data_IF_898883112952
#
_entry.id   IF_898883112952
#
_cell.length_a   1.000
_cell.length_b   1.000
_cell.length_c   1.000
_cell.angle_alpha   90.00
_cell.angle_beta   90.00
_cell.angle_gamma   90.00
#
_symmetry.space_group_name_H-M   'P 1'
#
loop_
_entity.id
_entity.type
_entity.pdbx_description
1 polymer ?
#
# COMPACT_ATOMS: atom_id res chain seq x y z
N UNK A 1 17.86 -36.42 27.88
CA UNK A 1 16.37 -36.00 27.51
C UNK A 1 16.16 -34.48 28.24
N UNK A 2 15.88 -33.42 27.61
CA UNK A 2 15.27 -32.02 28.26
C UNK A 2 14.00 -32.06 28.34
N UNK A 3 13.53 -31.61 29.54
CA UNK A 3 11.95 -31.00 29.75
C UNK A 3 11.88 -30.05 29.43
N UNK A 4 10.59 -29.47 28.92
CA UNK A 4 10.19 -28.28 29.21
C UNK A 4 9.13 -28.16 29.48
N UNK A 5 8.03 -26.92 30.24
CA UNK A 5 7.09 -27.07 30.61
C UNK A 5 6.57 -25.28 30.15
N UNK A 6 5.41 -25.84 29.70
CA UNK A 6 4.51 -24.75 29.39
C UNK A 6 2.99 -24.44 30.18
N UNK A 7 2.71 -23.28 30.35
CA UNK A 7 1.47 -22.89 31.36
C UNK A 7 0.66 -22.13 30.58
N UNK A 8 -0.52 -22.13 30.59
CA UNK A 8 -1.42 -21.75 29.71
C UNK A 8 -2.75 -21.05 30.70
N UNK A 9 -2.81 -19.78 31.39
CA UNK A 9 -3.71 -19.00 32.28
C UNK A 9 -4.22 -17.66 31.39
N UNK A 10 -5.75 -18.04 31.61
CA UNK A 10 -6.62 -16.89 31.00
C UNK A 10 -6.43 -15.57 32.02
N UNK A 11 -5.67 -15.68 32.96
CA UNK A 11 -5.32 -14.39 33.63
C UNK A 11 -4.47 -13.56 33.21
N UNK A 12 -3.23 -14.21 32.42
CA UNK A 12 -2.64 -13.60 31.83
C UNK A 12 -2.79 -13.24 30.30
N UNK A 13 -3.56 -12.59 30.11
CA UNK A 13 -3.79 -11.85 28.29
C UNK A 13 -3.00 -10.51 28.21
N UNK A 14 -2.63 -10.36 26.60
CA UNK A 14 -1.29 -9.82 26.33
C UNK A 14 -2.30 -8.63 25.82
N UNK A 15 -3.49 -9.16 24.94
CA UNK A 15 -4.37 -8.20 23.92
C UNK A 15 -5.84 -8.66 23.27
N UNK A 16 -6.49 -7.78 22.75
CA UNK A 16 -6.96 -8.87 21.10
C UNK A 16 -6.26 -9.01 19.86
N UNK A 17 -6.47 -9.81 20.01
CA UNK A 17 -5.43 -9.93 18.15
C UNK A 17 -6.30 -9.17 17.03
N UNK A 18 -5.62 -8.39 16.70
CA UNK A 18 -5.86 -7.57 15.22
C UNK A 18 -5.94 -8.20 13.87
N UNK A 19 -6.80 -8.73 13.36
CA UNK A 19 -6.73 -9.91 12.20
C UNK A 19 -6.00 -8.97 11.23
N UNK A 20 -5.58 -7.70 10.95
CA UNK A 20 -4.61 -6.89 9.94
C UNK A 20 -3.19 -7.86 10.00
N UNK A 21 -2.85 -8.63 11.26
CA UNK A 21 -1.55 -8.93 11.46
C UNK A 21 -1.53 -10.12 10.36
N UNK A 22 -2.75 -10.67 9.67
CA UNK A 22 -2.42 -11.35 8.83
C UNK A 22 -2.43 -10.98 7.58
N UNK A 23 -2.06 -9.85 6.95
CA UNK A 23 -1.55 -9.37 6.17
C UNK A 23 -1.17 -10.03 4.85
N UNK A 24 -0.91 -9.27 3.88
CA UNK A 24 0.05 -9.67 2.64
C UNK A 24 0.13 -8.20 2.14
N UNK A 25 1.11 -8.74 0.76
CA UNK A 25 1.27 -7.29 0.20
C UNK A 25 1.95 -7.84 -1.27
N UNK A 26 1.25 -6.67 -2.07
CA UNK A 26 1.21 -7.21 -3.46
C UNK A 26 2.15 -6.01 -4.21
N UNK A 27 3.21 -5.97 -4.90
CA UNK A 27 4.07 -4.98 -5.76
C UNK A 27 3.97 -5.26 -7.16
N UNK A 28 3.73 -4.37 -7.54
CA UNK A 28 3.96 -4.71 -9.36
C UNK A 28 5.67 -4.60 -9.40
N UNK A 29 6.05 -6.16 -9.03
CA UNK A 29 7.24 -6.43 -9.34
C UNK A 29 7.05 -8.09 -9.51
N UNK A 30 7.77 -8.07 -10.83
CA UNK A 30 8.38 -9.59 -11.30
C UNK A 30 6.75 -10.06 -11.93
N UNK A 31 6.25 -11.22 -11.30
CA UNK A 31 5.14 -11.84 -11.34
C UNK A 31 3.60 -11.60 -10.73
N UNK A 32 3.94 -10.70 -9.93
CA UNK A 32 3.26 -11.32 -8.57
C UNK A 32 1.52 -10.23 -8.89
N UNK A 33 1.93 -9.49 -9.96
CA UNK A 33 0.60 -8.88 -10.42
C UNK A 33 0.26 -9.38 -11.76
N UNK A 34 1.53 -9.75 -13.29
CA UNK A 34 0.80 -10.04 -14.35
C UNK A 34 2.03 -11.49 -14.28
N UNK A 35 0.61 -12.60 -14.62
CA UNK A 35 1.39 -13.59 -14.55
C UNK A 35 0.99 -14.17 -12.96
N UNK A 36 0.33 -13.63 -11.52
CA UNK A 36 0.37 -13.59 -10.86
C UNK A 36 -1.25 -13.87 -10.72
N UNK A 37 -1.57 -12.67 -10.14
CA UNK A 37 -3.13 -12.13 -9.91
C UNK A 37 -3.86 -11.72 -10.77
N UNK A 38 -3.15 -10.93 -12.14
CA UNK A 38 -3.50 -10.97 -12.89
C UNK A 38 -3.09 -11.37 -14.73
N UNK A 39 -4.09 -12.78 -15.22
CA UNK A 39 -3.40 -13.18 -16.41
C UNK A 39 -4.46 -13.30 -17.36
N UNK A 40 -5.00 -12.62 -18.20
CA UNK A 40 -6.17 -12.47 -18.81
C UNK A 40 -6.40 -13.74 -19.88
N UNK A 41 -5.32 -14.68 -20.46
CA UNK A 41 -5.40 -15.74 -20.99
C UNK A 41 -5.39 -17.17 -19.75
N UNK A 42 -5.30 -16.46 -19.16
CA UNK A 42 -5.45 -17.87 -18.25
C UNK A 42 -6.62 -19.24 -18.16
N UNK A 43 -6.54 -20.32 -18.24
CA UNK A 43 -7.87 -21.34 -17.95
C UNK A 43 -8.89 -20.63 -16.98
N UNK A 44 -8.02 -20.15 -15.89
CA UNK A 44 -9.06 -20.22 -14.56
C UNK A 44 -9.46 -18.61 -14.36
N UNK A 45 -8.54 -17.25 -15.14
CA UNK A 45 -8.82 -16.05 -15.72
C UNK A 45 -10.71 -15.90 -15.37
N UNK A 46 -11.07 -15.04 -14.58
CA UNK A 46 -12.81 -14.57 -14.96
C UNK A 46 -12.71 -13.68 -15.95
N UNK A 47 -13.86 -12.67 -16.26
CA UNK A 47 -13.68 -11.59 -17.31
C UNK A 47 -13.18 -10.27 -17.15
N UNK A 48 -12.33 -10.32 -16.26
CA UNK A 48 -11.45 -9.35 -15.83
C UNK A 48 -10.06 -9.41 -15.89
N UNK A 49 -10.07 -10.83 -16.16
CA UNK A 49 -8.20 -11.25 -16.62
C UNK A 49 -7.89 -11.82 -15.32
N UNK A 50 -8.56 -11.75 -14.08
CA UNK A 50 -8.05 -12.13 -12.82
C UNK A 50 -8.11 -13.71 -12.28
N UNK A 51 -7.21 -13.96 -12.14
CA UNK A 51 -7.28 -15.54 -11.43
C UNK A 51 -7.73 -16.08 -10.70
N UNK A 52 -9.47 -16.66 -10.63
CA UNK A 52 -9.79 -16.97 -9.67
C UNK A 52 -9.27 -17.94 -8.91
N UNK A 53 -8.51 -19.42 -9.53
CA UNK A 53 -7.82 -20.04 -8.88
C UNK A 53 -6.50 -19.31 -7.86
N UNK A 54 -6.10 -18.17 -8.30
CA UNK A 54 -5.12 -17.83 -7.63
C UNK A 54 -6.01 -17.00 -6.09
N UNK A 55 -7.55 -16.39 -6.51
CA UNK A 55 -8.69 -15.34 -5.33
C UNK A 55 -8.59 -16.46 -4.66
N UNK A 56 -9.10 -17.75 -4.91
CA UNK A 56 -9.11 -19.30 -4.03
C UNK A 56 -8.53 -19.32 -2.79
N UNK A 57 -7.27 -19.24 -3.42
CA UNK A 57 -5.92 -19.51 -2.31
C UNK A 57 -5.80 -18.26 -1.96
N UNK A 58 -5.83 -17.38 -2.06
CA UNK A 58 -5.66 -16.28 -0.76
C UNK A 58 -6.44 -16.22 0.20
N UNK A 59 -8.06 -16.59 -0.40
CA UNK A 59 -9.30 -16.99 0.55
C UNK A 59 -8.81 -17.75 1.68
N UNK A 60 -8.61 -18.96 1.06
CA UNK A 60 -8.38 -20.16 2.26
C UNK A 60 -7.11 -19.94 2.97
N UNK A 61 -6.36 -18.88 2.70
CA UNK A 61 -4.90 -18.30 3.53
C UNK A 61 -5.83 -17.46 4.38
N UNK A 62 -6.75 -16.81 4.68
CA UNK A 62 -7.06 -15.78 5.67
C UNK A 62 -6.94 -14.53 5.18
N UNK A 63 -6.10 -14.05 4.28
CA UNK A 63 -5.36 -12.60 4.04
C UNK A 63 -6.00 -11.76 4.44
N UNK A 64 -5.81 -10.83 5.60
CA UNK A 64 -7.18 -9.72 5.71
C UNK A 64 -6.90 -8.31 5.01
N UNK A 65 -5.87 -8.28 4.79
CA UNK A 65 -5.30 -6.86 3.86
C UNK A 65 -4.41 -7.12 3.34
N UNK A 66 -4.44 -6.41 2.12
CA UNK A 66 -2.87 -6.34 1.15
C UNK A 66 -2.42 -5.15 0.84
N UNK A 67 -1.38 -5.14 0.85
CA UNK A 67 -0.57 -3.69 0.45
C UNK A 67 -0.49 -3.72 -0.99
N UNK A 68 -0.68 -2.65 -1.48
CA UNK A 68 -0.39 -2.21 -3.04
C UNK A 68 -0.36 -0.91 -3.14
N UNK A 69 0.18 -0.12 -4.38
CA UNK A 69 0.84 -0.98 -5.42
C UNK A 69 2.15 -1.55 -5.56
N UNK A 70 3.06 -0.95 -4.35
CA UNK A 70 4.37 -1.42 -3.85
C UNK A 70 5.24 -1.29 -2.28
N UNK A 71 5.88 -1.15 -2.55
CA UNK A 71 7.16 -0.99 -1.99
C UNK A 71 8.19 -0.39 -3.11
N UNK A 72 9.28 -0.34 -3.19
CA UNK A 72 10.51 0.53 -4.05
C UNK A 72 9.57 0.84 -5.42
N UNK A 73 8.61 0.33 -6.06
CA UNK A 73 7.62 0.87 -7.13
C UNK A 73 7.21 1.69 -7.41
N UNK A 74 6.76 2.24 -6.12
CA UNK A 74 5.78 3.54 -5.72
C UNK A 74 6.25 4.50 -5.50
N UNK A 75 7.44 4.33 -5.26
CA UNK A 75 8.38 5.77 -5.48
C UNK A 75 8.49 6.23 -6.83
N UNK A 76 8.48 5.65 -8.07
CA UNK A 76 8.59 6.22 -9.57
C UNK A 76 6.82 6.44 -9.96
N UNK A 77 5.95 6.03 -9.00
CA UNK A 77 4.39 6.03 -9.96
C UNK A 77 3.57 6.94 -9.78
N UNK A 78 2.61 7.13 -11.28
CA UNK A 78 1.77 7.38 -11.16
C UNK A 78 0.56 7.22 -11.31
N UNK A 79 -0.48 7.20 -10.39
CA UNK A 79 -1.32 6.42 -9.77
C UNK A 79 -2.63 7.07 -11.36
N UNK A 80 -2.31 7.82 -11.58
CA UNK A 80 -3.22 8.36 -13.18
C UNK A 80 -2.94 7.53 -14.29
N UNK A 81 -2.08 7.43 -14.28
CA UNK A 81 -1.39 6.49 -15.43
C UNK A 81 -2.22 5.31 -15.42
N UNK A 82 -2.81 4.14 -14.11
CA UNK A 82 -3.32 3.23 -13.45
C UNK A 82 -4.65 3.13 -13.97
N UNK A 83 -5.68 4.40 -14.30
CA UNK A 83 -6.98 4.51 -14.32
C UNK A 83 -7.20 5.15 -15.29
N UNK A 84 -8.56 4.65 -15.91
CA UNK A 84 -8.93 4.91 -17.21
C UNK A 84 -9.16 4.34 -17.76
N UNK A 85 -9.29 4.56 -19.05
CA UNK A 85 -8.94 3.80 -20.32
C UNK A 85 -7.65 4.10 -21.60
N UNK A 86 -6.89 5.13 -21.33
CA UNK A 86 -5.55 5.52 -22.06
C UNK A 86 -4.84 5.80 -20.73
N UNK A 87 -3.82 4.14 -20.69
CA UNK A 87 -2.82 3.96 -19.74
C UNK A 87 -1.54 4.03 -20.47
N UNK A 88 -0.29 4.76 -19.94
CA UNK A 88 0.75 4.65 -20.97
C UNK A 88 1.64 3.67 -19.95
N UNK A 89 2.45 3.08 -21.18
CA UNK A 89 3.41 1.98 -20.58
C UNK A 89 4.34 3.04 -20.12
N UNK A 90 5.16 2.42 -19.29
CA UNK A 90 6.28 3.24 -17.91
C UNK A 90 7.43 2.71 -17.64
N UNK A 91 8.80 3.16 -17.73
CA UNK A 91 9.79 2.29 -17.09
C UNK A 91 9.56 2.50 -15.97
N UNK A 92 9.84 1.12 -15.04
CA UNK A 92 9.52 1.21 -13.53
C UNK A 92 11.38 0.93 -13.30
N UNK A 93 12.32 1.35 -12.79
CA UNK A 93 13.32 1.74 -12.17
C UNK A 93 13.50 1.25 -11.34
N UNK A 94 12.90 0.52 -9.91
CA UNK A 94 12.77 0.19 -9.08
C UNK A 94 13.40 -1.48 -9.28
N UNK A 95 12.55 -1.77 -10.19
CA UNK A 95 12.79 -3.23 -11.09
C UNK A 95 13.35 -3.33 -12.14
N UNK A 96 13.41 -2.29 -12.73
CA UNK A 96 14.58 -2.22 -14.55
C UNK A 96 13.09 -3.15 -15.49
N UNK A 97 12.05 -2.72 -14.85
CA UNK A 97 11.13 -3.74 -16.61
C UNK A 97 9.83 -2.22 -16.63
N UNK A 98 9.80 -2.74 -17.87
CA UNK A 98 7.93 -1.66 -18.69
C UNK A 98 6.78 -2.06 -17.87
N UNK A 99 6.25 -1.11 -17.06
CA UNK A 99 5.30 -1.49 -16.41
C UNK A 99 4.03 -0.45 -17.31
N UNK A 100 3.43 -1.94 -17.61
CA UNK A 100 2.13 -1.88 -18.99
C UNK A 100 0.98 -0.62 -18.56
N UNK A 101 0.86 -0.70 -17.12
CA UNK A 101 -0.39 -0.28 -15.89
C UNK A 101 -1.67 -0.35 -16.68
N UNK A 102 -2.21 -1.94 -17.27
CA UNK A 102 -2.89 -3.06 -17.61
C UNK A 102 -3.70 -3.09 -15.95
N UNK A 103 -3.26 -3.33 -14.60
CA UNK A 103 -4.00 -3.35 -13.45
C UNK A 103 -3.39 -2.19 -12.69
N UNK A 104 -4.67 -1.36 -12.16
CA UNK A 104 -3.91 0.27 -11.37
C UNK A 104 -5.58 -0.24 -10.31
N UNK A 105 -5.96 0.87 -9.74
CA UNK A 105 -5.98 1.20 -8.40
C UNK A 105 -7.39 0.48 -8.89
N UNK A 106 -8.03 0.23 -9.97
CA UNK A 106 -9.83 -0.47 -10.05
C UNK A 106 -9.48 -1.15 -9.70
N UNK A 107 -8.62 -2.49 -10.17
CA UNK A 107 -8.57 -3.78 -10.80
C UNK A 107 -8.08 -4.44 -9.23
N UNK A 108 -7.40 -3.67 -8.87
CA UNK A 108 -6.98 -4.25 -7.62
C UNK A 108 -7.84 -3.87 -6.43
N UNK A 109 -8.49 -2.81 -6.09
CA UNK A 109 -9.98 -2.81 -5.62
C UNK A 109 -11.18 -4.08 -5.28
N UNK A 110 -11.28 -4.22 -7.03
CA UNK A 110 -11.59 -5.36 -7.23
C UNK A 110 -11.33 -7.23 -7.08
N UNK A 111 -10.44 -7.33 -7.40
CA UNK A 111 -9.49 -8.38 -6.97
C UNK A 111 -9.51 -8.51 -5.38
N UNK A 112 -9.55 -7.47 -4.85
CA UNK A 112 -9.26 -7.36 -3.13
C UNK A 112 -11.02 -7.87 -2.71
N UNK A 113 -11.83 -7.41 -3.13
CA UNK A 113 -13.87 -7.75 -3.26
C UNK A 113 -13.73 -9.44 -3.53
N UNK A 114 -13.47 -9.39 -4.22
CA UNK A 114 -13.16 -11.36 -5.09
C UNK A 114 -12.66 -12.15 -3.68
N UNK A 115 -11.20 -11.70 -3.20
CA UNK A 115 -10.46 -12.37 -2.17
C UNK A 115 -10.79 -11.93 -1.08
N UNK A 116 -11.90 -11.43 -0.77
CA UNK A 116 -12.47 -11.00 0.38
C UNK A 116 -11.17 -10.85 1.70
N UNK A 117 -10.32 -9.68 0.93
CA UNK A 117 -9.59 -8.84 1.70
C UNK A 117 -9.79 -7.63 1.79
N UNK A 118 -9.42 -6.35 3.00
CA UNK A 118 -9.42 -5.09 2.75
C UNK A 118 -7.94 -4.90 1.67
N UNK A 119 -8.34 -3.64 1.24
CA UNK A 119 -6.57 -2.71 0.38
C UNK A 119 -5.78 -1.89 1.40
N UNK A 120 -4.92 -2.06 1.22
CA UNK A 120 -4.21 -1.10 2.17
C UNK A 120 -3.21 0.06 1.01
N UNK A 121 -2.94 0.86 0.78
CA UNK A 121 -2.88 1.70 -0.08
C UNK A 121 -1.42 2.98 -0.24
N UNK A 122 -0.58 2.42 -0.91
CA UNK A 122 0.55 3.52 -0.82
C UNK A 122 0.92 4.84 -1.99
N UNK A 123 1.34 5.32 -1.06
CA UNK A 123 1.45 6.67 -2.07
C UNK A 123 2.71 6.85 -2.07
N UNK A 124 3.11 7.61 -3.22
CA UNK A 124 4.37 8.49 -4.19
C UNK A 124 4.83 9.74 -3.37
N UNK A 125 5.92 9.19 -2.50
CA UNK A 125 6.30 10.31 -2.04
C UNK A 125 8.28 10.32 -2.33
N UNK A 126 8.49 9.50 -3.34
CA UNK A 126 9.94 9.52 -4.02
C UNK A 126 9.86 10.43 -4.58
N UNK A 127 9.13 10.68 -6.23
CA UNK A 127 9.09 11.60 -7.05
C UNK A 127 7.81 12.84 -6.89
N UNK A 128 6.89 12.05 -5.79
CA UNK A 128 5.59 12.92 -6.05
C UNK A 128 5.28 13.62 -3.89
N UNK A 129 4.36 14.11 -4.09
CA UNK A 129 4.13 14.87 -2.87
C UNK A 129 3.13 14.83 -2.05
N UNK A 130 2.20 15.93 -1.40
CA UNK A 130 1.08 16.18 -0.91
C UNK A 130 -0.11 16.47 -1.62
N UNK A 131 0.20 17.15 -2.60
CA UNK A 131 -0.97 17.28 -3.66
C UNK A 131 -1.25 16.21 -4.11
N UNK A 132 -0.34 15.37 -4.46
CA UNK A 132 -1.21 14.15 -5.28
C UNK A 132 -1.59 12.93 -4.61
N UNK A 133 -0.91 13.01 -3.36
CA UNK A 133 -1.57 11.95 -2.09
C UNK A 133 -2.74 12.37 -1.67
N UNK A 134 -3.40 13.68 -1.96
CA UNK A 134 -4.87 13.79 -1.46
C UNK A 134 -5.38 13.83 -2.88
N UNK A 135 -4.99 14.00 -3.74
CA UNK A 135 -5.68 13.72 -5.12
C UNK A 135 -6.49 12.59 -5.21
N UNK A 136 -5.42 11.32 -5.02
CA UNK A 136 -5.67 9.65 -4.92
C UNK A 136 -6.42 9.52 -3.91
N UNK A 137 -6.70 9.99 -2.59
CA UNK A 137 -7.58 10.02 -1.69
C UNK A 137 -8.62 10.93 -2.51
N UNK A 138 -8.96 11.50 -2.90
CA UNK A 138 -10.42 12.02 -3.11
C UNK A 138 -10.52 11.00 -4.49
N UNK A 139 -9.88 11.00 -4.91
CA UNK A 139 -10.21 9.65 -6.50
C UNK A 139 -11.15 8.46 -5.77
N UNK A 140 -10.29 8.51 -4.83
CA UNK A 140 -10.85 7.01 -4.62
C UNK A 140 -12.14 6.90 -3.45
N UNK A 141 -12.14 7.87 -2.34
CA UNK A 141 -13.08 7.96 -1.24
C UNK A 141 -14.01 9.07 -1.71
N UNK A 142 -13.97 10.08 -2.01
CA UNK A 142 -14.66 11.10 -2.00
C UNK A 142 -16.10 10.86 -3.22
N UNK A 143 -17.18 10.57 -2.34
CA UNK A 143 -18.30 10.91 -2.87
C UNK A 143 -18.68 11.35 -4.57
N UNK A 144 -18.72 12.64 -5.15
CA UNK A 144 -18.74 12.84 -6.40
C UNK A 144 -18.93 14.57 -5.87
N UNK A 145 -18.96 15.30 -7.17
CA UNK A 145 -19.13 16.75 -7.45
C UNK A 145 -17.96 17.17 -7.27
N UNK A 146 -16.38 16.57 -7.30
CA UNK A 146 -15.18 17.54 -7.58
C UNK A 146 -14.94 16.42 -8.96
N UNK A 147 -13.52 17.50 -8.95
CA UNK A 147 -12.38 17.26 -10.56
C UNK A 147 -12.02 15.37 -10.22
N UNK A 148 -11.37 15.37 -8.93
CA UNK A 148 -11.20 13.29 -9.14
C UNK A 148 -12.34 12.23 -8.26
N UNK A 149 -13.29 12.68 -7.51
CA UNK A 149 -14.83 11.95 -7.63
C UNK A 149 -14.90 11.63 -8.72
N UNK A 150 -15.45 12.35 -9.58
CA UNK A 150 -16.29 12.76 -11.24
C UNK A 150 -15.59 11.52 -11.93
N UNK A 151 -13.90 11.57 -11.50
CA UNK A 151 -13.07 11.25 -12.95
C UNK A 151 -13.38 9.41 -12.35
N UNK A 152 -13.21 9.69 -10.91
CA UNK A 152 -13.61 7.88 -10.93
C UNK A 152 -14.77 7.26 -11.15
N UNK A 153 -15.47 8.22 -11.09
CA UNK A 153 -17.26 7.67 -11.84
C UNK A 153 -17.24 7.91 -12.88
N UNK A 154 -16.54 8.29 -13.99
CA UNK A 154 -16.08 8.16 -15.73
C UNK A 154 -15.69 7.26 -15.75
N UNK A 155 -14.55 7.12 -14.82
CA UNK A 155 -13.46 5.82 -15.18
C UNK A 155 -14.28 4.21 -14.68
N UNK A 156 -15.52 4.83 -14.53
CA UNK A 156 -16.59 3.12 -14.36
C UNK A 156 -16.80 2.83 -13.17
N UNK A 157 -16.57 3.27 -12.10
CA UNK A 157 -16.64 3.65 -10.69
C UNK A 157 -17.17 4.34 -10.13
N UNK A 158 -18.37 4.19 -9.75
CA UNK A 158 -19.58 5.05 -9.59
C UNK A 158 -19.12 5.22 -7.86
N UNK A 159 -19.77 4.30 -6.73
CA UNK A 159 -19.04 4.62 -5.81
C UNK A 159 -17.69 4.22 -5.23
N UNK A 160 -17.48 5.28 -4.06
CA UNK A 160 -15.67 5.33 -3.29
C UNK A 160 -15.65 4.13 -3.14
N UNK A 161 -14.34 3.84 -3.32
CA UNK A 161 -13.56 2.58 -2.96
C UNK A 161 -13.04 2.39 -1.44
N UNK A 162 -13.48 3.63 -0.66
CA UNK A 162 -13.58 3.24 0.83
C UNK A 162 -11.94 2.85 1.21
N UNK A 163 -11.33 3.25 0.67
CA UNK A 163 -9.93 2.78 1.24
C UNK A 163 -9.39 3.28 2.67
N UNK A 164 -9.14 2.18 3.73
CA UNK A 164 -9.47 3.14 5.30
C UNK A 164 -7.95 2.94 5.43
N UNK A 165 -7.00 2.21 5.12
CA UNK A 165 -5.44 2.31 5.44
C UNK A 165 -4.53 2.65 3.86
N UNK A 166 -3.43 3.73 4.88
CA UNK A 166 -2.99 4.32 3.70
C UNK A 166 -1.39 4.41 4.05
N UNK A 167 -0.48 4.12 3.12
CA UNK A 167 1.26 3.93 3.63
C UNK A 167 1.54 5.28 2.35
N UNK A 168 2.03 6.44 3.58
CA UNK A 168 2.62 7.51 3.35
C UNK A 168 4.48 7.09 2.52
N UNK A 169 4.38 6.58 1.78
CA UNK A 169 5.81 6.38 1.16
C UNK A 169 6.12 4.91 1.28
N UNK A 170 7.58 4.64 0.50
CA UNK A 170 8.37 3.18 0.93
C UNK A 170 9.49 3.64 1.51
N UNK A 171 9.91 2.82 2.94
CA UNK A 171 11.51 2.77 2.99
C UNK A 171 12.35 3.91 2.56
N UNK A 172 11.47 5.15 2.80
CA UNK A 172 12.61 6.51 2.13
C UNK A 172 13.88 6.23 2.89
N UNK A 173 14.60 5.57 3.51
CA UNK A 173 15.89 5.83 4.35
C UNK A 173 17.17 4.97 3.39
N UNK A 174 16.31 4.36 2.80
CA UNK A 174 17.46 3.44 1.58
C UNK A 174 17.77 4.02 0.41
N UNK A 175 19.31 4.12 0.31
CA UNK A 175 20.10 4.42 -0.55
C UNK A 175 19.68 4.50 -1.62
N UNK A 176 19.01 2.46 -2.08
CA UNK A 176 18.61 2.32 -3.35
C UNK A 176 17.06 2.92 -3.60
N UNK A 177 16.17 3.60 -3.35
CA UNK A 177 15.02 4.19 -3.24
C UNK A 177 15.05 5.18 -3.83
N UNK A 178 14.16 5.25 -5.17
CA UNK A 178 14.16 6.14 -5.94
C UNK A 178 13.33 7.13 -4.96
N UNK A 179 13.87 8.53 -5.36
CA UNK A 179 13.63 9.81 -4.49
C UNK A 179 14.29 9.38 -2.92
N UNK A 180 15.05 8.88 -2.31
CA UNK A 180 15.85 8.81 -0.86
C UNK A 180 15.84 9.51 -0.56
N UNK A 181 15.37 9.66 1.05
CA UNK A 181 15.66 11.00 1.88
C UNK A 181 16.19 10.90 3.50
N UNK A 182 16.67 11.95 3.53
CA UNK A 182 17.05 11.69 5.58
C UNK A 182 15.48 11.90 5.84
N UNK A 183 16.08 11.50 7.51
CA UNK A 183 14.81 11.41 8.16
C UNK A 183 13.86 12.93 8.21
N UNK A 184 14.51 14.03 8.55
CA UNK A 184 13.76 14.82 8.66
C UNK A 184 13.12 15.44 6.96
N UNK A 185 13.47 15.08 5.69
CA UNK A 185 13.50 15.12 4.99
C UNK A 185 11.46 14.57 4.82
N UNK A 186 12.12 12.85 4.80
CA UNK A 186 10.87 12.48 4.97
C UNK A 186 9.72 12.69 5.73
N UNK A 187 10.14 13.09 6.91
CA UNK A 187 9.18 13.38 8.25
C UNK A 187 8.58 14.19 7.94
N UNK A 188 9.32 15.40 7.06
CA UNK A 188 7.96 16.99 6.62
C UNK A 188 7.32 16.62 5.38
N UNK A 189 8.10 15.96 4.66
CA UNK A 189 6.84 15.38 3.26
C UNK A 189 5.47 14.44 3.53
N UNK A 190 6.02 13.45 4.87
CA UNK A 190 4.96 12.52 5.21
C UNK A 190 4.01 13.39 6.32
N UNK A 191 3.99 14.46 6.71
CA UNK A 191 3.35 14.95 8.19
C UNK A 191 2.51 16.17 7.16
N UNK A 192 3.31 16.36 5.80
CA UNK A 192 2.41 17.69 5.31
C UNK A 192 1.17 16.71 4.45
N UNK A 193 1.83 15.59 3.53
CA UNK A 193 0.62 14.56 3.07
C UNK A 193 -0.09 14.01 4.04
N UNK A 194 -0.28 13.89 5.22
CA UNK A 194 -1.10 12.68 6.12
C UNK A 194 -2.21 14.12 6.12
N UNK A 195 -1.85 14.90 6.95
CA UNK A 195 -2.85 16.08 7.07
C UNK A 195 -3.80 16.18 5.41
N UNK A 196 -3.04 16.77 4.43
CA UNK A 196 -3.93 16.63 3.22
C UNK A 196 -4.67 15.65 2.87
N UNK A 197 -4.59 14.63 3.07
CA UNK A 197 -5.36 13.51 2.75
C UNK A 197 -6.08 13.00 4.05
N UNK A 198 -5.87 13.23 5.31
CA UNK A 198 -6.92 13.26 6.42
C UNK A 198 -8.00 14.61 6.34
N UNK A 199 -7.86 15.90 5.81
CA UNK A 199 -8.85 16.55 5.34
C UNK A 199 -9.69 16.37 4.40
N UNK A 200 -8.90 15.27 3.81
CA UNK A 200 -10.02 14.77 2.32
C UNK A 200 -10.86 13.98 2.94
N UNK A 201 -10.57 12.85 3.46
CA UNK A 201 -10.89 11.78 4.23
C UNK A 201 -10.65 11.46 5.62
N UNK A 202 -11.48 12.24 7.14
CA UNK A 202 -10.98 12.18 8.15
C UNK A 202 -10.87 10.56 8.81
N UNK A 203 -11.56 9.89 8.15
CA UNK A 203 -12.27 8.64 8.35
C UNK A 203 -10.80 7.69 7.87
N UNK A 204 -9.71 8.03 7.21
CA UNK A 204 -8.48 7.16 6.98
C UNK A 204 -7.27 6.87 8.44
N UNK A 205 -6.89 6.09 8.08
CA UNK A 205 -5.30 5.41 9.30
C UNK A 205 -4.42 5.48 7.62
N UNK A 206 -3.25 6.18 8.41
CA UNK A 206 -2.24 6.13 7.99
C UNK A 206 -0.71 5.52 8.53
N UNK A 207 0.07 5.33 7.64
CA UNK A 207 0.83 4.52 7.97
C UNK A 207 2.09 5.43 7.76
N UNK A 208 3.12 6.04 8.74
CA UNK A 208 4.50 6.38 8.26
C UNK A 208 5.84 5.26 7.94
N UNK A 209 6.47 4.92 7.26
CA UNK A 209 7.74 4.43 6.93
C UNK A 209 8.90 4.95 8.30
N UNK A 210 8.57 3.59 8.64
CA UNK A 210 10.09 3.48 9.50
C UNK A 210 10.89 3.06 8.39
N UNK A 211 12.32 2.54 9.26
CA UNK A 211 13.58 1.85 8.21
C UNK A 211 13.45 0.70 7.47
N UNK A 212 14.32 0.66 6.85
CA UNK A 212 14.16 -0.82 5.77
C UNK A 212 14.56 -1.72 6.27
N UNK A 213 15.75 -1.75 7.54
CA UNK A 213 16.06 -3.24 8.12
C UNK A 213 16.44 -2.19 9.30
N UNK A 214 16.80 -3.16 10.56
CA UNK A 214 17.86 -3.09 12.03
C UNK A 214 19.12 -2.61 11.83
N UNK A 215 19.64 -2.64 10.45
CA UNK A 215 21.42 -3.00 10.04
C UNK A 215 21.40 -1.18 9.99
N UNK A 216 20.11 -0.59 9.45
CA UNK A 216 20.51 0.76 8.68
C UNK A 216 21.34 2.14 9.95
N UNK A 217 22.68 2.31 9.29
CA UNK A 217 22.83 3.41 10.38
C UNK A 217 21.90 4.37 10.99
N UNK A 218 20.86 4.84 10.09
CA UNK A 218 19.72 5.46 10.75
C UNK A 218 18.73 4.77 11.47
N UNK A 219 18.43 3.63 11.95
CA UNK A 219 17.78 3.11 12.61
C UNK A 219 17.36 3.01 14.07
N UNK A 220 16.17 3.52 14.62
CA UNK A 220 16.30 3.79 15.74
C UNK A 220 15.83 5.63 15.72
N UNK A 221 17.24 6.60 15.08
CA UNK A 221 16.68 8.15 14.82
C UNK A 221 15.86 8.60 14.00
N UNK A 222 15.76 7.40 12.73
CA UNK A 222 14.68 7.57 11.77
C UNK A 222 13.31 7.84 12.94
N UNK A 223 13.12 6.56 13.26
CA UNK A 223 11.72 6.35 13.55
C UNK A 223 11.50 7.46 14.98
N UNK A 224 12.62 7.98 15.62
CA UNK A 224 12.24 8.94 16.47
C UNK A 224 11.85 10.13 15.46
N UNK A 225 12.49 10.80 14.37
CA UNK A 225 12.44 11.73 14.04
C UNK A 225 11.00 11.91 12.85
N UNK A 226 10.79 10.82 12.80
CA UNK A 226 9.55 11.04 12.21
C UNK A 226 8.01 10.85 12.90
N UNK A 227 8.36 10.24 13.91
CA UNK A 227 7.14 10.15 15.09
C UNK A 227 7.21 11.94 15.50
N UNK A 228 8.53 12.33 15.87
CA UNK A 228 8.64 13.66 16.56
C UNK A 228 7.90 14.65 15.45
N UNK A 229 7.99 14.54 14.47
CA UNK A 229 7.37 15.63 13.25
C UNK A 229 5.85 14.85 13.12
N UNK A 230 5.49 13.81 12.64
CA UNK A 230 4.24 13.15 12.17
C UNK A 230 3.09 12.57 13.09
N UNK A 231 3.40 12.62 14.39
CA UNK A 231 2.86 12.09 15.91
C UNK A 231 1.34 12.30 15.63
N UNK A 232 0.98 13.75 15.46
CA UNK A 232 -0.79 14.24 15.56
C UNK A 232 -1.36 13.95 14.35
N UNK A 233 -0.66 13.38 12.80
CA UNK A 233 -1.07 13.13 11.78
C UNK A 233 -1.16 11.81 11.42
N UNK A 234 -0.55 10.78 12.24
CA UNK A 234 -0.52 9.06 11.59
C UNK A 234 -0.44 8.60 12.81
N UNK A 235 -0.87 7.18 12.65
CA UNK A 235 -1.77 5.97 13.08
C UNK A 235 -0.71 4.94 13.28
N UNK A 236 0.02 4.69 12.48
CA UNK A 236 1.04 3.44 12.49
C UNK A 236 2.95 3.98 12.51
N UNK A 237 3.66 3.32 12.77
CA UNK A 237 4.78 3.21 11.98
C UNK A 237 5.18 1.88 11.50
N UNK A 238 5.64 1.87 10.21
CA UNK A 238 5.70 0.46 9.81
C UNK A 238 7.39 0.26 10.42
N UNK A 239 7.70 -1.49 10.10
CA UNK A 239 9.19 -2.36 10.13
C UNK A 239 9.20 -2.73 9.17
N UNK A 240 10.51 -3.13 8.88
CA UNK A 240 10.90 -3.91 7.94
C UNK A 240 11.71 -4.95 8.27
N UNK A 241 11.34 -6.46 8.16
CA UNK A 241 12.70 -7.62 8.75
C UNK A 241 12.28 -9.26 7.53
N UNK A 242 13.78 -9.37 6.70
CA UNK A 242 13.69 -10.13 6.01
C UNK A 242 14.56 -11.08 6.70
N UNK A 243 14.53 -12.29 6.58
CA UNK A 243 15.73 -13.03 6.90
C UNK A 243 15.97 -14.31 5.92
N UNK A 244 17.43 -14.16 5.30
CA UNK A 244 17.68 -14.84 4.81
C UNK A 244 18.97 -16.20 4.86
#
# INVERSE_FOLDING_TARGET
>A
MEHAHITLDKAFQIGPIDPRIYGAFLEHMGRAIYEGIYEPGHPAADEQGLRTDVIRLVRDLGVSIVRYPGGNFVSGFQWEDSVGSDRPKRLDLAWFATEPNSVGLHEFCDWCEKANTAPMYCINLGTRGPEQARDVVEYANHPSGSKFSDMRIANGKKDPLNIKLWCLGNEMDSPWQIGSKTPYEYARIANESAKMMKWVDPSIELVACGSCNFEMPTFGDWEWTVLNECYENIDYLSLHRYYG
#
